data_IF_506711338917
#
_entry.id   IF_506711338917
#
_cell.length_a   1.000
_cell.length_b   1.000
_cell.length_c   1.000
_cell.angle_alpha   90.00
_cell.angle_beta   90.00
_cell.angle_gamma   90.00
#
_symmetry.space_group_name_H-M   'P 1'
#
loop_
_entity.id
_entity.type
_entity.pdbx_description
1 polymer ?
#
# COMPACT_ATOMS: atom_id res chain seq x y z
N UNK A 1 -0.59 18.74 11.53
CA UNK A 1 -0.92 18.61 10.48
C UNK A 1 -2.92 19.69 10.84
N UNK A 2 -3.85 20.62 10.17
CA UNK A 2 -4.64 21.00 10.61
C UNK A 2 -5.89 19.95 11.34
N UNK A 3 -6.22 18.87 10.31
CA UNK A 3 -7.13 18.13 10.73
C UNK A 3 -6.57 17.30 12.67
N UNK A 4 -5.54 17.04 12.41
CA UNK A 4 -4.98 16.23 13.78
C UNK A 4 -5.24 17.64 15.43
N UNK A 5 -5.04 18.58 14.74
CA UNK A 5 -5.54 19.32 15.99
C UNK A 5 -6.90 19.65 15.93
N UNK A 6 -8.05 19.63 15.12
CA UNK A 6 -9.26 19.18 15.21
C UNK A 6 -9.85 18.61 16.05
N UNK A 7 -9.12 17.56 16.18
CA UNK A 7 -9.56 16.03 16.84
C UNK A 7 -8.64 15.91 18.17
N UNK A 8 -7.94 16.99 18.11
CA UNK A 8 -6.88 16.69 19.51
C UNK A 8 -6.22 15.41 19.85
N UNK A 9 -5.53 15.31 18.21
CA UNK A 9 -4.58 13.45 18.40
C UNK A 9 -3.10 14.21 18.45
N UNK A 10 -3.01 15.58 18.25
CA UNK A 10 -1.06 15.90 17.97
C UNK A 10 -0.75 15.35 18.77
N UNK A 11 -0.77 14.57 19.87
CA UNK A 11 0.56 13.98 20.74
C UNK A 11 0.00 12.58 20.59
N UNK A 12 -0.46 12.33 19.26
CA UNK A 12 -0.97 10.23 18.86
C UNK A 12 -0.22 10.18 17.45
N UNK A 13 -0.01 11.40 16.79
CA UNK A 13 0.18 11.15 15.46
C UNK A 13 1.11 12.42 14.72
N UNK A 14 2.33 11.63 14.54
CA UNK A 14 3.33 12.12 13.37
C UNK A 14 3.03 12.14 12.28
N UNK A 15 3.72 13.50 11.54
CA UNK A 15 3.20 13.81 9.98
C UNK A 15 4.74 13.50 9.42
N UNK A 16 4.88 12.81 8.24
CA UNK A 16 6.17 12.85 7.39
C UNK A 16 5.94 12.98 5.86
N UNK A 17 6.52 13.74 5.22
CA UNK A 17 6.73 14.15 4.13
C UNK A 17 7.93 13.46 3.55
N UNK A 18 7.99 12.43 3.28
CA UNK A 18 9.20 11.37 2.56
C UNK A 18 8.80 10.61 1.57
N UNK A 19 9.42 10.20 0.50
CA UNK A 19 9.42 8.45 -0.15
C UNK A 19 9.76 7.70 0.64
N UNK A 20 8.54 6.96 0.42
CA UNK A 20 9.15 5.44 0.92
C UNK A 20 10.28 4.88 0.64
N UNK A 21 10.81 5.26 -0.18
CA UNK A 21 12.43 3.96 -0.26
C UNK A 21 13.30 5.28 0.48
N UNK A 22 13.01 6.37 0.66
CA UNK A 22 13.60 7.16 2.35
C UNK A 22 13.39 7.08 3.73
N UNK A 23 12.13 6.29 3.68
CA UNK A 23 11.66 6.68 5.37
C UNK A 23 12.45 5.21 5.95
N UNK A 24 12.94 5.60 7.10
CA UNK A 24 13.71 4.69 7.86
C UNK A 24 13.20 4.93 9.42
N UNK A 25 12.57 5.17 9.49
CA UNK A 25 12.04 5.88 10.79
C UNK A 25 10.91 5.42 11.81
N UNK A 26 11.22 4.22 13.12
CA UNK A 26 10.89 2.93 13.67
C UNK A 26 10.71 1.83 13.38
N UNK A 27 10.27 1.41 13.99
CA UNK A 27 9.37 -0.51 14.19
C UNK A 27 7.83 -0.26 14.45
N UNK A 28 8.04 -0.98 13.48
CA UNK A 28 5.78 -0.96 13.26
C UNK A 28 5.21 -2.32 13.89
N UNK A 29 4.34 -2.09 15.05
CA UNK A 29 3.30 -3.44 14.88
C UNK A 29 2.35 -3.85 13.59
N UNK A 30 1.84 -2.37 13.08
CA UNK A 30 1.13 -2.38 11.62
C UNK A 30 1.23 -1.24 10.49
N UNK A 31 1.39 -2.12 9.69
CA UNK A 31 1.38 -1.06 8.30
C UNK A 31 0.51 -1.07 7.43
N UNK A 32 -0.34 -0.09 7.24
CA UNK A 32 -1.18 0.09 6.26
C UNK A 32 -0.53 0.93 5.16
N UNK A 33 -1.16 0.17 3.71
CA UNK A 33 -1.14 0.83 2.95
C UNK A 33 -1.83 1.02 1.18
N UNK A 34 -2.24 1.66 0.48
CA UNK A 34 -2.64 1.66 -0.60
C UNK A 34 -1.60 2.61 -1.74
N UNK A 35 -0.61 1.66 -2.01
CA UNK A 35 0.01 2.29 -2.83
C UNK A 35 -0.17 2.34 -4.37
N UNK A 36 -0.59 3.38 -5.48
CA UNK A 36 -0.57 3.32 -6.69
C UNK A 36 -0.61 1.93 -7.39
N UNK A 37 -1.26 1.12 -8.26
CA UNK A 37 -1.23 -0.01 -9.19
C UNK A 37 -1.88 0.00 -10.45
N UNK A 38 -1.84 1.09 -11.28
CA UNK A 38 -2.48 1.23 -12.20
C UNK A 38 -1.26 1.49 -13.17
N UNK A 39 -1.24 0.52 -14.39
CA UNK A 39 -0.30 0.22 -15.23
C UNK A 39 -0.29 2.28 -15.78
N UNK A 40 0.80 2.49 -16.20
CA UNK A 40 1.32 3.90 -16.83
C UNK A 40 -0.19 3.50 -18.51
N UNK A 41 -0.17 2.47 -19.19
CA UNK A 41 -0.82 2.42 -20.33
C UNK A 41 -2.04 3.07 -20.44
N UNK A 42 -2.54 2.16 -19.10
CA UNK A 42 -3.86 2.26 -18.53
C UNK A 42 -4.84 3.67 -18.05
N UNK A 43 -3.67 4.34 -17.54
CA UNK A 43 -4.04 5.87 -16.85
C UNK A 43 -5.14 6.31 -18.21
N UNK A 44 -5.00 6.66 -19.47
CA UNK A 44 -5.48 7.30 -20.32
C UNK A 44 -6.87 6.65 -20.62
N UNK A 45 -7.08 5.33 -19.70
CA UNK A 45 -8.41 4.82 -20.03
C UNK A 45 -9.40 5.02 -18.62
N UNK A 46 -8.93 5.34 -17.91
CA UNK A 46 -9.58 5.79 -16.70
C UNK A 46 -10.54 7.06 -17.20
N UNK A 47 -11.72 6.22 -15.53
CA UNK A 47 -13.19 7.51 -16.22
C UNK A 47 -12.64 8.97 -15.81
N UNK A 48 -13.40 10.01 -16.39
CA UNK A 48 -13.04 11.23 -16.42
C UNK A 48 -12.88 11.75 -14.93
N UNK A 49 -13.86 11.53 -14.30
CA UNK A 49 -13.87 11.86 -12.84
C UNK A 49 -12.32 11.21 -11.73
N UNK A 50 -12.42 10.01 -12.19
CA UNK A 50 -10.47 9.88 -11.76
C UNK A 50 -9.78 10.60 -12.51
N UNK A 51 -9.37 10.55 -13.61
CA UNK A 51 -8.31 10.72 -14.18
C UNK A 51 -8.43 12.76 -14.20
N UNK A 52 -9.54 13.52 -13.65
CA UNK A 52 -9.40 14.99 -13.18
C UNK A 52 -9.36 15.18 -12.32
N UNK A 53 -9.83 14.21 -11.09
CA UNK A 53 -9.79 14.54 -9.63
C UNK A 53 -8.68 14.11 -8.99
N UNK A 54 -7.97 13.52 -8.98
CA UNK A 54 -7.22 12.15 -8.44
C UNK A 54 -5.60 12.65 -9.04
N UNK A 55 -4.67 12.98 -8.29
CA UNK A 55 -3.05 12.96 -8.94
C UNK A 55 -2.70 12.03 -9.61
N UNK A 56 -2.58 12.35 -10.62
CA UNK A 56 -1.88 11.02 -11.38
C UNK A 56 -0.69 10.28 -10.66
N UNK A 57 0.20 10.89 -9.92
CA UNK A 57 0.88 10.33 -8.59
C UNK A 57 0.61 9.48 -7.90
N UNK A 58 -0.76 9.60 -7.46
CA UNK A 58 -1.83 8.63 -6.43
C UNK A 58 -2.00 7.23 -7.35
N UNK A 59 -2.48 7.69 -8.64
CA UNK A 59 -2.98 6.39 -9.58
C UNK A 59 -1.37 5.41 -10.08
N UNK A 60 0.19 6.26 -10.35
CA UNK A 60 0.66 5.52 -11.54
C UNK A 60 1.32 4.34 -10.68
N UNK A 61 1.18 3.27 -11.04
CA UNK A 61 1.85 1.95 -10.76
C UNK A 61 3.21 1.98 -11.16
N UNK A 62 3.51 2.53 -11.84
CA UNK A 62 4.62 2.45 -13.19
C UNK A 62 3.99 1.25 -14.11
N UNK A 63 5.10 1.22 -15.17
CA UNK A 63 5.13 0.60 -16.31
C UNK A 63 4.72 -0.87 -15.85
N UNK A 64 4.29 -1.79 -15.01
CA UNK A 64 3.81 -3.18 -15.18
C UNK A 64 2.84 -3.02 -13.68
N UNK A 65 2.37 -1.90 -13.17
CA UNK A 65 1.39 -1.56 -11.81
C UNK A 65 2.16 -2.12 -10.65
N UNK A 66 3.27 -3.04 -10.48
CA UNK A 66 3.90 -3.55 -9.55
C UNK A 66 4.95 -2.61 -8.74
N UNK A 67 5.81 -2.02 -9.50
CA UNK A 67 6.80 -1.03 -8.99
C UNK A 67 6.43 -0.49 -7.80
N UNK A 68 5.34 0.32 -7.62
CA UNK A 68 5.58 1.13 -6.48
C UNK A 68 5.01 -0.12 -4.98
N UNK A 69 3.70 -0.71 -5.44
CA UNK A 69 3.75 -1.54 -4.26
C UNK A 69 4.98 -2.91 -3.47
N UNK A 70 5.87 -3.38 -5.07
CA UNK A 70 7.16 -4.00 -4.70
C UNK A 70 8.17 -2.97 -3.79
N UNK A 71 8.09 -1.46 -3.92
CA UNK A 71 9.19 -0.72 -2.85
C UNK A 71 7.82 -1.05 -1.54
N UNK A 72 7.10 -0.58 -1.42
CA UNK A 72 5.97 -0.64 -0.52
C UNK A 72 6.40 -1.69 0.76
N UNK A 73 6.32 -3.61 -0.33
CA UNK A 73 6.70 -4.40 0.54
C UNK A 73 8.05 -4.74 0.87
N UNK A 74 9.12 -4.07 0.15
CA UNK A 74 10.51 -4.67 0.65
C UNK A 74 11.05 -3.58 1.64
N UNK A 75 10.24 -2.07 1.94
CA UNK A 75 10.17 -1.23 3.25
C UNK A 75 9.61 -1.79 4.28
N UNK A 76 8.20 -2.45 4.30
CA UNK A 76 7.41 -3.06 5.17
C UNK A 76 8.08 -4.11 5.61
N UNK A 77 8.56 -4.81 4.88
CA UNK A 77 9.56 -5.98 5.66
C UNK A 77 10.89 -5.46 6.40
N UNK A 78 11.23 -4.28 6.56
CA UNK A 78 12.12 -3.77 7.10
C UNK A 78 12.00 -3.14 8.80
N UNK A 79 10.66 -2.51 8.35
CA UNK A 79 9.96 -1.53 9.53
C UNK A 79 8.97 -2.24 10.08
N UNK A 80 8.29 -3.61 9.90
CA UNK A 80 7.33 -4.32 10.55
C UNK A 80 8.39 -4.78 11.32
N UNK A 81 7.74 -5.20 12.86
CA UNK A 81 8.35 -6.27 14.04
C UNK A 81 7.84 -7.68 13.67
N UNK A 82 8.78 -8.33 13.94
CA UNK A 82 8.24 -9.90 14.08
C UNK A 82 6.51 -10.10 14.48
N UNK A 83 6.00 -10.65 14.05
CA UNK A 83 4.57 -10.97 14.18
C UNK A 83 3.88 -9.38 13.82
N UNK A 84 4.05 -8.35 13.17
CA UNK A 84 3.52 -7.39 13.06
C UNK A 84 3.21 -7.71 11.31
N UNK A 85 1.96 -6.55 11.09
CA UNK A 85 1.14 -7.29 10.46
C UNK A 85 1.13 -6.06 9.09
N UNK A 86 1.59 -6.06 8.13
CA UNK A 86 0.94 -5.28 6.58
C UNK A 86 -0.46 -5.74 5.95
N UNK A 87 -1.13 -4.94 5.79
CA UNK A 87 -2.18 -4.83 5.46
C UNK A 87 -2.11 -3.76 4.05
N UNK A 88 -2.17 -4.52 2.77
CA UNK A 88 -2.23 -3.79 1.50
C UNK A 88 -3.51 -3.74 0.51
N UNK A 89 -3.90 -2.98 0.38
CA UNK A 89 -4.28 -2.59 -1.21
C UNK A 89 -3.81 -3.12 -2.35
N UNK A 90 -4.72 -3.85 -3.14
CA UNK A 90 -4.03 -4.08 -4.57
C UNK A 90 -5.09 -4.17 -5.86
N UNK A 91 -4.84 -3.91 -6.41
CA UNK A 91 -5.64 -3.92 -7.55
C UNK A 91 -6.09 -5.63 -8.15
N UNK A 92 -7.16 -5.53 -8.65
CA UNK A 92 -7.95 -6.99 -8.76
C UNK A 92 -7.17 -8.31 -9.36
N UNK A 93 -6.34 -8.03 -10.53
CA UNK A 93 -5.85 -9.37 -11.01
C UNK A 93 -4.21 -9.13 -10.43
N UNK A 94 -3.54 -8.45 -9.25
CA UNK A 94 -2.96 -8.43 -8.59
C UNK A 94 -1.96 -9.80 -7.38
N UNK A 95 -3.30 -10.36 -7.34
CA UNK A 95 -2.54 -11.17 -5.87
C UNK A 95 -1.83 -12.01 -6.59
N UNK A 96 -1.76 -12.53 -7.45
CA UNK A 96 -0.59 -13.93 -7.30
C UNK A 96 0.97 -13.58 -7.22
N UNK A 97 1.48 -12.64 -8.19
CA UNK A 97 2.33 -11.97 -8.10
C UNK A 97 2.44 -11.56 -6.47
N UNK A 98 1.66 -10.41 -6.10
CA UNK A 98 2.05 -9.32 -4.46
C UNK A 98 1.93 -11.01 -3.51
N UNK A 99 1.10 -11.77 -3.75
CA UNK A 99 1.59 -13.25 -2.53
C UNK A 99 3.19 -13.56 -2.91
N UNK A 100 3.41 -13.72 -4.25
CA UNK A 100 5.02 -14.45 -4.22
C UNK A 100 5.65 -13.18 -3.56
N UNK A 101 5.53 -11.79 -3.94
CA UNK A 101 6.39 -10.85 -3.21
C UNK A 101 6.40 -11.18 -1.61
N UNK A 102 5.38 -10.86 -1.01
CA UNK A 102 4.88 -11.65 0.11
C UNK A 102 5.53 -12.25 0.77
N UNK A 103 5.66 -13.68 0.20
CA UNK A 103 6.11 -14.79 0.77
C UNK A 103 7.83 -14.13 0.92
N UNK A 104 8.44 -14.02 -0.53
CA UNK A 104 9.59 -13.58 -0.58
C UNK A 104 10.37 -13.03 0.62
N UNK A 105 9.54 -11.87 0.97
CA UNK A 105 10.22 -11.01 1.99
C UNK A 105 9.51 -11.36 3.51
N UNK A 106 8.95 -13.11 3.48
CA UNK A 106 9.44 -13.31 4.63
C UNK A 106 7.62 -13.15 5.42
N UNK A 107 6.73 -12.87 4.96
CA UNK A 107 5.55 -12.67 5.29
C UNK A 107 4.45 -14.12 4.69
N UNK A 108 3.79 -14.02 6.09
CA UNK A 108 2.80 -15.36 5.77
C UNK A 108 1.71 -14.41 5.50
N UNK A 109 0.69 -15.08 4.61
CA UNK A 109 -0.90 -14.52 3.60
C UNK A 109 -1.69 -15.43 5.31
N UNK A 110 -2.51 -13.73 6.15
CA UNK A 110 -3.19 -14.55 6.94
C UNK A 110 -4.60 -14.66 5.82
N UNK A 111 -4.85 -13.43 5.30
CA UNK A 111 -6.34 -13.59 4.66
C UNK A 111 -5.80 -12.60 3.28
N UNK A 112 -7.04 -12.70 2.27
CA UNK A 112 -7.41 -11.78 1.00
C UNK A 112 -8.84 -11.70 0.90
N UNK A 113 -9.14 -10.45 1.23
CA UNK A 113 -10.06 -9.54 1.51
C UNK A 113 -10.60 -9.06 0.12
N UNK A 114 -12.10 -9.29 -0.57
CA UNK A 114 -12.54 -8.99 -1.58
C UNK A 114 -13.53 -7.43 -1.52
N UNK A 115 -13.65 -7.01 -2.35
CA UNK A 115 -14.62 -6.01 -2.45
C UNK A 115 -15.88 -6.23 -2.65
N UNK A 116 -17.14 -5.57 -2.79
CA UNK A 116 -18.33 -6.10 -2.92
C UNK A 116 -18.84 -6.42 -4.92
N UNK A 117 -17.74 -5.84 -5.46
CA UNK A 117 -17.92 -6.88 -6.57
C UNK A 117 -17.26 -7.87 -6.89
N UNK A 118 -16.84 -8.88 -5.20
CA UNK A 118 -16.16 -10.06 -5.52
C UNK A 118 -14.47 -9.99 -6.20
N UNK A 119 -13.95 -8.77 -6.31
CA UNK A 119 -12.53 -8.94 -6.91
C UNK A 119 -11.54 -8.58 -5.57
N UNK A 120 -10.45 -9.25 -5.77
CA UNK A 120 -9.62 -9.35 -4.83
C UNK A 120 -9.72 -7.63 -4.33
N UNK A 121 -9.08 -7.29 -3.32
CA UNK A 121 -8.52 -6.22 -3.06
C UNK A 121 -7.45 -5.62 -1.77
N UNK A 122 -7.58 -6.56 -1.08
CA UNK A 122 -6.79 -6.08 0.22
C UNK A 122 -6.56 -7.59 0.66
N UNK A 123 -5.18 -7.36 1.18
CA UNK A 123 -4.26 -8.98 1.57
C UNK A 123 -4.03 -7.95 2.61
N UNK A 124 -4.05 -9.23 3.84
CA UNK A 124 -3.65 -8.86 5.30
C UNK A 124 -2.43 -10.42 5.28
N UNK A 125 -1.60 -9.78 6.06
CA UNK A 125 -0.06 -10.62 5.96
C UNK A 125 0.22 -9.94 7.63
N UNK A 126 1.18 -11.34 7.69
CA UNK A 126 1.94 -11.28 9.05
C UNK A 126 3.28 -11.37 8.52
N UNK A 127 4.53 -10.63 9.23
CA UNK A 127 5.88 -10.87 9.18
C UNK A 127 6.29 -11.83 10.37
N UNK A 128 7.07 -13.14 9.83
CA UNK A 128 7.65 -14.18 10.59
C UNK A 128 9.18 -13.81 10.72
#
# INVERSE_FOLDING_TARGET
CFNAKLQHLNNRVKFYNSDIDKFFIGKYDLILSNPPYIKNFDLKYLDRDVAHYEPKVALDGGSDGFSKITKVINKASYLIKKNGKLILEIGCYQRNEIVKKLKNNNFYINKIIRDYGKKDRCIISTKI
#
